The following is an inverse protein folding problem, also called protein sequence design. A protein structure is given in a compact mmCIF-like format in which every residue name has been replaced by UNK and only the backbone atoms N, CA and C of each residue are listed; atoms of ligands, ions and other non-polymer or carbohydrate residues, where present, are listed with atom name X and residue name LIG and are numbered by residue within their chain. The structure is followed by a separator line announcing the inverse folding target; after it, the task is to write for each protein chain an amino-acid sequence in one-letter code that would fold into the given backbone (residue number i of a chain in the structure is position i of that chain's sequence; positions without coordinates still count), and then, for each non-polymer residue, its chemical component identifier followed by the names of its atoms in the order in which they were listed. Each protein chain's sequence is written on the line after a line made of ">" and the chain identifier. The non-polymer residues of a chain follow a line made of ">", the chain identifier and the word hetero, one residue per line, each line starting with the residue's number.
data_IF_979313795469
#
_entry.id   IF_979313795469
#
_cell.length_a   1.000
_cell.length_b   1.000
_cell.length_c   1.000
_cell.angle_alpha   90.00
_cell.angle_beta   90.00
_cell.angle_gamma   90.00
#
_symmetry.space_group_name_H-M   'P 1'
#
loop_
_entity.id
_entity.type
_entity.pdbx_description
1 polymer ?
#
# COMPACT_ATOMS: atom_id res chain seq x y z
N UNK A 1 -23.51 5.03 16.08
CA UNK A 1 -23.48 4.84 14.55
C UNK A 1 -22.27 5.83 13.73
N UNK A 2 -20.82 5.12 13.95
CA UNK A 2 -19.73 5.38 12.66
C UNK A 2 -20.27 5.50 11.44
N UNK A 3 -20.21 6.77 10.68
CA UNK A 3 -20.70 6.70 9.33
C UNK A 3 -19.61 5.95 8.60
N UNK A 4 -19.46 4.66 8.52
CA UNK A 4 -18.93 3.95 7.24
C UNK A 4 -18.74 5.11 6.26
N UNK A 5 -17.39 5.36 5.93
CA UNK A 5 -17.18 6.20 5.14
C UNK A 5 -16.14 5.27 3.89
N UNK A 6 -17.17 5.46 2.85
CA UNK A 6 -16.44 4.13 1.61
C UNK A 6 -15.36 5.34 0.93
N UNK A 7 -13.93 4.89 -0.01
CA UNK A 7 -13.05 5.28 -0.47
C UNK A 7 -13.71 5.27 -1.91
N UNK A 8 -13.57 6.91 -2.55
CA UNK A 8 -14.43 7.01 -3.89
C UNK A 8 -13.31 6.15 -4.87
N UNK A 9 -12.38 5.90 -4.40
CA UNK A 9 -11.37 5.03 -5.32
C UNK A 9 -11.15 3.76 -5.37
N UNK A 10 -11.19 3.24 -4.57
CA UNK A 10 -11.42 1.36 -4.35
C UNK A 10 -12.28 0.68 -3.96
N UNK A 11 -12.99 1.77 -3.19
CA UNK A 11 -14.07 1.00 -2.64
C UNK A 11 -14.16 0.41 -0.89
N UNK A 12 -13.25 0.42 -0.47
CA UNK A 12 -12.40 0.15 0.96
C UNK A 12 -13.16 1.18 1.70
N UNK A 13 -13.86 0.42 3.26
CA UNK A 13 -14.60 0.96 4.14
C UNK A 13 -13.76 1.52 5.02
N UNK A 14 -12.46 2.21 4.82
CA UNK A 14 -11.70 2.88 5.37
C UNK A 14 -11.08 3.99 5.47
N UNK A 15 -12.11 5.38 4.76
CA UNK A 15 -11.84 6.48 4.47
C UNK A 15 -12.20 7.21 5.18
N UNK A 16 -11.64 7.40 6.47
CA UNK A 16 -12.23 8.01 7.80
C UNK A 16 -12.00 9.74 7.52
N UNK A 17 -11.30 10.11 6.66
CA UNK A 17 -11.03 11.44 6.26
C UNK A 17 -10.56 11.69 4.55
N UNK A 18 -10.44 13.13 4.70
CA UNK A 18 -9.71 13.50 3.34
C UNK A 18 -9.00 13.74 3.12
N UNK A 19 -8.30 13.05 1.80
CA UNK A 19 -6.88 13.38 1.42
C UNK A 19 -6.71 14.05 0.02
N UNK A 20 -5.74 14.90 -0.20
CA UNK A 20 -5.86 15.73 -0.95
C UNK A 20 -7.04 16.62 -1.63
N UNK A 21 -8.25 16.62 -0.99
CA UNK A 21 -9.16 17.35 -1.28
C UNK A 21 -10.92 16.12 -1.92
N UNK A 22 -10.22 14.86 -1.49
CA UNK A 22 -11.26 13.55 -1.68
C UNK A 22 -11.01 12.56 -0.32
N UNK A 23 -12.69 11.86 -0.31
CA UNK A 23 -12.67 11.02 0.70
C UNK A 23 -12.17 9.80 -0.11
N UNK A 24 -11.15 9.17 0.02
CA UNK A 24 -10.25 8.32 0.11
C UNK A 24 -9.62 7.35 1.23
N UNK A 25 -9.09 6.26 1.20
CA UNK A 25 -8.14 5.34 1.94
C UNK A 25 -6.84 6.31 1.77
N UNK A 26 -6.20 5.49 2.94
CA UNK A 26 -4.79 6.18 2.94
C UNK A 26 -3.99 5.55 2.58
N UNK A 27 -4.41 4.20 1.53
CA UNK A 27 -3.49 3.63 0.61
C UNK A 27 -3.12 4.28 -0.45
N UNK A 28 -5.39 4.67 -0.99
CA UNK A 28 -4.96 5.67 -2.16
C UNK A 28 -4.01 6.90 -2.21
N UNK A 29 -4.48 7.40 -0.74
CA UNK A 29 -3.67 8.41 -0.23
C UNK A 29 -2.29 8.57 -0.71
N UNK A 30 -0.97 7.57 -0.55
CA UNK A 30 -0.26 6.85 -0.59
C UNK A 30 -0.14 6.72 -1.96
N UNK A 31 -0.48 6.24 -2.48
CA UNK A 31 -0.50 6.20 -4.33
C UNK A 31 -0.46 7.65 -4.42
N UNK A 32 -1.39 8.22 -4.36
CA UNK A 32 -1.49 9.39 -5.14
C UNK A 32 -0.16 10.15 -4.93
N UNK A 33 0.02 10.34 -3.99
CA UNK A 33 1.04 11.30 -3.32
C UNK A 33 2.54 11.26 -4.02
N UNK A 34 2.46 9.56 -4.08
CA UNK A 34 4.30 9.09 -4.54
C UNK A 34 3.73 8.89 -6.32
N UNK A 35 2.55 8.92 -7.37
CA UNK A 35 2.35 9.21 -8.29
C UNK A 35 2.98 10.78 -9.04
N UNK A 36 2.44 11.66 -7.97
CA UNK A 36 2.98 13.10 -8.13
C UNK A 36 3.83 13.78 -7.96
N UNK A 37 4.81 13.12 -6.54
CA UNK A 37 5.86 13.66 -5.97
C UNK A 37 7.17 13.34 -6.78
N UNK A 38 6.77 12.10 -7.74
CA UNK A 38 8.02 10.80 -8.58
C UNK A 38 7.55 11.53 -10.13
N UNK A 39 6.42 11.90 -10.67
CA UNK A 39 6.14 12.30 -11.68
C UNK A 39 5.81 10.69 -12.52
N UNK A 40 5.23 9.81 -11.96
CA UNK A 40 4.94 8.90 -12.70
C UNK A 40 3.86 9.10 -13.37
N UNK A 41 4.14 8.17 -14.85
CA UNK A 41 3.22 7.90 -15.73
C UNK A 41 3.30 6.53 -16.02
N UNK A 42 1.72 5.97 -16.47
CA UNK A 42 1.01 4.78 -16.41
C UNK A 42 0.81 4.70 -17.70
N UNK A 43 1.22 3.15 -17.93
CA UNK A 43 0.50 3.05 -18.98
C UNK A 43 -1.09 1.29 -18.80
N UNK A 44 -2.28 1.81 -19.40
CA UNK A 44 -2.94 0.61 -19.08
C UNK A 44 -2.65 -0.41 -19.90
N UNK A 45 -2.45 -2.02 -19.98
CA UNK A 45 -2.39 -2.84 -20.70
C UNK A 45 -3.70 -3.59 -21.11
N UNK A 46 -4.95 -3.22 -20.71
CA UNK A 46 -6.25 -3.40 -21.02
C UNK A 46 -6.21 -3.38 -23.16
N UNK A 47 -6.62 -4.54 -23.55
CA UNK A 47 -7.47 -4.60 -24.96
C UNK A 47 -7.86 -3.62 -25.42
N UNK A 48 -8.92 -3.05 -24.50
CA UNK A 48 -9.86 -1.63 -24.78
C UNK A 48 -9.72 -0.60 -23.62
N UNK A 49 -8.80 0.70 -24.39
CA UNK A 49 -8.55 1.42 -23.77
C UNK A 49 -9.99 2.29 -22.99
N UNK A 50 -11.11 2.15 -23.51
CA UNK A 50 -12.12 2.78 -23.49
C UNK A 50 -13.09 2.24 -22.32
N UNK A 51 -12.88 1.20 -22.24
CA UNK A 51 -12.87 0.45 -20.76
C UNK A 51 -11.84 0.94 -19.59
N UNK A 52 -12.09 1.22 -18.12
CA UNK A 52 -11.34 1.63 -17.40
C UNK A 52 -11.34 0.43 -16.12
N UNK A 53 -10.64 -0.30 -15.92
CA UNK A 53 -9.77 -1.73 -15.25
C UNK A 53 -10.65 -1.12 -13.71
N UNK A 54 -11.29 -1.96 -13.56
CA UNK A 54 -11.89 -1.97 -11.78
C UNK A 54 -10.77 -1.91 -10.87
N UNK A 55 -11.20 -1.04 -9.95
CA UNK A 55 -10.28 -0.26 -8.92
C UNK A 55 -11.64 -0.77 -7.79
N UNK A 56 -10.78 -1.85 -7.09
CA UNK A 56 -11.31 -2.38 -6.13
C UNK A 56 -10.24 -2.95 -4.50
N UNK A 57 -10.48 -2.74 -3.53
CA UNK A 57 -9.78 -2.92 -2.80
C UNK A 57 -9.13 -4.54 -2.28
N UNK A 58 -10.34 -5.68 -2.78
CA UNK A 58 -9.74 -6.99 -2.77
C UNK A 58 -8.88 -7.56 -3.88
N UNK A 59 -8.59 -6.41 -4.77
CA UNK A 59 -7.85 -6.96 -6.12
C UNK A 59 -6.43 -6.58 -5.73
N UNK A 60 -5.33 -7.94 -5.80
CA UNK A 60 -4.16 -7.44 -5.34
C UNK A 60 -3.31 -7.42 -6.71
N UNK A 61 -4.08 -6.79 -7.24
CA UNK A 61 -3.10 -5.99 -8.84
C UNK A 61 -4.43 -5.11 -9.35
N UNK A 62 -3.93 -3.74 -9.55
CA UNK A 62 -5.34 -2.82 -9.42
C UNK A 62 -4.39 -2.17 -11.06
N UNK A 63 -4.63 -1.75 -11.87
CA UNK A 63 -4.44 -1.10 -12.68
C UNK A 63 -3.80 0.38 -12.60
N UNK A 64 -2.44 0.81 -12.31
CA UNK A 64 -2.08 1.80 -12.21
C UNK A 64 -2.65 2.98 -12.62
N UNK A 65 -2.47 3.01 -14.27
CA UNK A 65 -3.40 4.31 -14.91
C UNK A 65 -5.02 4.66 -14.53
N UNK A 66 -5.32 3.72 -14.58
CA UNK A 66 -6.76 3.60 -14.24
C UNK A 66 -7.01 4.22 -12.71
N UNK A 67 -6.31 3.36 -11.87
CA UNK A 67 -6.21 4.12 -10.31
C UNK A 67 -6.13 5.53 -10.13
N UNK A 68 -4.84 5.44 -10.96
CA UNK A 68 -4.55 7.45 -10.93
C UNK A 68 -5.61 8.46 -11.58
N UNK A 69 -5.85 8.02 -12.76
CA UNK A 69 -7.32 8.40 -13.49
C UNK A 69 -9.07 8.63 -12.52
N UNK A 70 -9.00 7.44 -11.78
CA UNK A 70 -10.27 7.75 -10.77
C UNK A 70 -9.80 8.77 -9.06
N UNK A 71 -8.46 8.24 -9.13
CA UNK A 71 -8.12 9.69 -8.02
C UNK A 71 -8.36 10.92 -8.79
N UNK A 72 -8.06 11.48 -9.79
CA UNK A 72 -8.23 12.62 -10.24
C UNK A 72 -9.84 13.08 -10.77
N UNK A 73 -10.58 11.75 -10.99
CA UNK A 73 -11.99 12.23 -11.00
C UNK A 73 -12.63 12.15 -9.58
N UNK A 74 -12.09 11.51 -8.46
CA UNK A 74 -12.54 11.29 -7.32
C UNK A 74 -12.30 13.16 -6.72
N UNK A 75 -11.92 13.52 -7.49
CA UNK A 75 -11.54 15.54 -6.78
C UNK A 75 -10.02 15.56 -6.23
N UNK A 76 -9.17 14.69 -6.37
CA UNK A 76 -7.42 14.62 -6.11
C UNK A 76 -7.23 15.63 -6.49
N UNK A 77 -6.44 16.53 -5.84
CA UNK A 77 -5.86 17.84 -6.57
C UNK A 77 -4.32 17.44 -6.35
N UNK A 78 -3.57 17.51 -7.51
CA UNK A 78 -2.10 17.46 -7.73
C UNK A 78 -1.23 18.52 -6.59
N UNK A 79 -1.83 19.84 -6.86
CA UNK A 79 -1.18 20.93 -5.86
C UNK A 79 -1.77 20.90 -4.41
N UNK A 80 -2.29 19.96 -4.02
CA UNK A 80 -2.14 19.42 -2.38
C UNK A 80 -0.79 18.72 -2.30
N UNK A 81 0.16 18.14 -3.12
CA UNK A 81 0.98 17.15 -3.11
C UNK A 81 2.07 18.51 -2.92
N UNK A 82 2.71 18.31 -1.63
CA UNK A 82 3.90 19.50 -1.17
C UNK A 82 4.97 18.48 -2.08
N UNK A 83 5.80 20.07 -3.30
CA UNK A 83 6.86 19.13 -3.82
C UNK A 83 8.13 19.80 -3.09
N UNK A 84 9.29 18.20 -2.66
CA UNK A 84 10.11 18.90 -2.13
C UNK A 84 10.81 19.63 -2.84
N UNK A 85 11.20 20.81 -2.34
CA UNK A 85 12.25 22.17 -2.73
C UNK A 85 13.63 21.43 -2.70
N UNK A 86 14.03 21.05 -3.55
CA UNK A 86 15.38 20.91 -3.46
C UNK A 86 16.46 22.10 -3.36
N UNK A 87 16.71 21.79 -2.15
CA UNK A 87 17.51 23.26 -1.01
C UNK A 87 18.59 22.88 -2.40
N UNK A 88 18.77 23.74 -3.15
CA UNK A 88 20.07 24.73 -3.47
C UNK A 88 21.06 25.02 -2.53
N UNK A 89 21.79 24.08 -2.33
CA UNK A 89 23.29 23.99 -0.84
C UNK A 89 23.83 25.07 -1.61
N UNK A 90 23.77 26.57 -1.64
CA UNK A 90 24.65 27.82 -1.85
C UNK A 90 25.07 27.84 -0.28
N UNK A 91 26.12 27.77 0.35
CA UNK A 91 26.93 27.87 0.95
C UNK A 91 26.64 29.47 1.43
N UNK A 92 26.18 29.75 2.62
CA UNK A 92 25.98 30.44 3.30
C UNK A 92 25.74 30.73 5.17
N UNK A 93 26.41 30.37 5.72
CA UNK A 93 26.70 30.68 7.43
C UNK A 93 24.92 31.72 7.81
N UNK A 94 24.59 30.46 8.89
CA UNK A 94 24.27 31.62 10.04
C UNK A 94 24.37 30.89 11.27
N UNK A 95 25.58 30.64 11.69
CA UNK A 95 26.09 30.34 13.44
C UNK A 95 24.87 31.07 14.35
N UNK A 96 24.60 30.02 14.75
CA UNK A 96 24.02 30.34 16.40
C UNK A 96 24.83 29.00 17.48
N UNK A 97 25.56 29.07 17.96
CA UNK A 97 26.75 28.20 18.36
C UNK A 97 26.53 28.10 19.71
N UNK A 98 26.64 26.60 20.25
CA UNK A 98 27.41 26.07 21.59
C UNK A 98 25.65 25.76 22.76
N UNK A 99 25.89 24.28 23.13
CA UNK A 99 27.17 23.84 23.37
C UNK A 99 27.53 22.79 23.85
N UNK A 100 28.68 21.94 23.54
CA UNK A 100 29.22 20.81 23.56
C UNK A 100 29.73 20.69 24.81
N UNK A 101 30.07 19.67 25.95
CA UNK A 101 30.51 19.08 27.00
C UNK A 101 30.56 17.79 26.83
N UNK A 102 31.88 16.89 25.88
CA UNK A 102 33.36 16.03 26.04
C UNK A 102 33.06 14.77 27.11
N UNK A 103 33.42 13.89 26.20
CA UNK A 103 34.29 12.69 26.15
C UNK A 103 33.77 11.70 27.30
N UNK A 104 33.46 10.10 26.50
CA UNK A 104 33.62 9.14 27.43
C UNK A 104 33.98 8.39 28.55
N UNK A 105 33.86 7.32 29.18
CA UNK A 105 33.73 5.98 28.51
C UNK A 105 33.38 4.73 29.51
N UNK A 106 32.55 3.87 29.31
CA UNK A 106 32.35 2.55 29.93
C UNK A 106 31.33 2.50 31.25
N UNK A 107 30.65 2.03 31.30
CA UNK A 107 30.62 0.60 32.33
C UNK A 107 29.40 -0.26 32.01
N UNK A 108 28.94 -1.45 31.91
CA UNK A 108 28.12 -2.53 31.84
C UNK A 108 26.79 -2.45 32.61
N UNK A 109 25.97 -3.15 32.15
CA UNK A 109 25.21 -4.61 32.63
C UNK A 109 24.80 -5.29 31.02
N UNK A 110 24.33 -6.64 31.25
CA UNK A 110 24.30 -7.78 30.39
C UNK A 110 23.13 -8.01 30.62
N UNK A 111 22.02 -8.41 29.81
CA UNK A 111 21.12 -9.23 29.64
C UNK A 111 20.68 -10.08 28.78
N UNK A 112 21.54 -11.19 28.85
CA UNK A 112 21.75 -12.62 28.17
C UNK A 112 20.62 -13.29 26.91
N UNK A 113 21.14 -14.10 25.65
CA UNK A 113 20.72 -14.60 24.78
C UNK A 113 19.56 -15.21 24.91
N UNK A 114 18.64 -15.20 23.90
CA UNK A 114 17.80 -16.16 23.58
C UNK A 114 17.74 -16.66 22.08
N UNK A 115 18.84 -18.22 22.47
CA UNK A 115 18.84 -18.95 21.35
C UNK A 115 17.64 -19.22 21.11
N UNK A 116 17.27 -19.51 19.53
CA UNK A 116 16.03 -20.62 19.24
C UNK A 116 16.71 -20.38 17.66
N UNK A 117 17.89 -22.06 17.12
CA UNK A 117 17.11 -22.64 16.64
C UNK A 117 16.52 -22.73 15.00
N UNK A 118 17.22 -22.90 13.94
CA UNK A 118 16.73 -23.45 12.71
C UNK A 118 16.84 -24.82 13.03
N UNK A 119 15.91 -26.15 12.84
CA UNK A 119 15.59 -26.26 11.45
C UNK A 119 14.49 -27.36 11.90
N UNK A 120 13.67 -27.56 10.72
CA UNK A 120 12.36 -28.46 10.37
C UNK A 120 11.77 -28.75 9.05
N UNK A 121 12.17 -29.53 8.28
CA UNK A 121 11.13 -29.42 7.14
C UNK A 121 9.92 -29.86 7.39
N UNK A 122 8.85 -29.72 6.36
CA UNK A 122 7.09 -29.59 5.72
C UNK A 122 6.98 -31.05 5.92
N UNK A 123 6.54 -31.43 6.81
CA UNK A 123 5.67 -32.73 6.75
C UNK A 123 4.25 -32.70 5.09
N UNK A 124 4.83 -33.27 3.97
CA UNK A 124 3.14 -33.80 3.02
C UNK A 124 2.39 -34.67 3.24
N UNK A 125 1.03 -33.90 3.31
CA UNK A 125 -0.02 -34.55 3.61
C UNK A 125 -0.70 -35.52 2.41
N UNK A 126 -1.70 -36.32 2.78
CA UNK A 126 -1.63 -36.88 1.73
C UNK A 126 -3.17 -36.87 1.14
N UNK A 127 -3.43 -36.67 -0.41
CA UNK A 127 -4.21 -36.52 -1.10
C UNK A 127 -5.44 -38.10 -1.16
N UNK A 128 -6.83 -37.28 -0.41
CA UNK A 128 -7.60 -37.99 -0.01
C UNK A 128 -8.49 -37.91 -1.41
N UNK A 129 -8.86 -38.87 -2.31
CA UNK A 129 -9.47 -39.21 -3.45
C UNK A 129 -10.84 -38.69 -3.30
N UNK A 130 -11.02 -37.38 -3.87
CA UNK A 130 -12.41 -37.28 -4.30
C UNK A 130 -13.26 -37.77 -5.08
N UNK A 131 -14.17 -38.53 -4.20
CA UNK A 131 -14.89 -39.68 -5.38
C UNK A 131 -15.97 -38.67 -5.88
N UNK A 132 -16.26 -38.65 -7.41
CA UNK A 132 -17.32 -38.40 -7.58
C UNK A 132 -18.59 -38.74 -6.86
N UNK A 133 -19.95 -37.75 -6.50
CA UNK A 133 -21.43 -37.93 -7.06
C UNK A 133 -22.03 -38.08 -8.12
N UNK A 134 -21.60 -38.68 -9.40
CA UNK A 134 -22.20 -39.46 -10.44
C UNK A 134 -22.61 -40.85 -10.80
N UNK A 135 -23.16 -41.36 -9.65
CA UNK A 135 -23.74 -42.76 -10.02
C UNK A 135 -25.16 -42.48 -9.31
N UNK A 136 -26.01 -41.73 -10.37
CA UNK A 136 -27.81 -41.54 -10.11
C UNK A 136 -28.07 -41.90 -11.53
N UNK A 137 -28.48 -42.67 -12.09
CA UNK A 137 -28.84 -43.00 -13.12
C UNK A 137 -29.26 -44.88 -13.21
N UNK A 138 -30.81 -44.57 -12.49
CA UNK A 138 -31.67 -45.73 -12.93
C UNK A 138 -31.31 -47.05 -13.87
N UNK A 139 -31.88 -47.79 -13.26
CA UNK A 139 -32.11 -49.10 -13.55
C UNK A 139 -33.01 -49.86 -12.92
N UNK A 140 -34.17 -49.19 -13.22
CA UNK A 140 -35.63 -50.31 -13.14
C UNK A 140 -36.30 -50.40 -14.18
N UNK A 141 -36.49 -51.36 -15.03
CA UNK A 141 -37.16 -51.85 -15.96
C UNK A 141 -36.53 -53.28 -16.58
#
# INVERSE_FOLDING_TARGET
>A
RMRSSICLVCSSPTANSLHFGARTCKACAAFFRRTISMGMKYVCTTEDPSTPCQTHFHLRMICRKCRFEKCIRAGMKEGMVQKKLEEEKTSSTKSRKRHILTEQPSSRIAFTEVKTEVDEPIPSEPTQEYRSPLDRTSSTS
#
